data_IF_818444876484
#
_entry.id   IF_818444876484
#
_cell.length_a   1.000
_cell.length_b   1.000
_cell.length_c   1.000
_cell.angle_alpha   90.00
_cell.angle_beta   90.00
_cell.angle_gamma   90.00
#
_symmetry.space_group_name_H-M   'P 1'
#
loop_
_entity.id
_entity.type
_entity.pdbx_description
1 polymer ?
#
# COMPACT_ATOMS: atom_id res chain seq x y z
N UNK A 1 -4.08 -33.03 -7.55
CA UNK A 1 -4.98 -32.66 -6.74
C UNK A 1 -5.28 -31.19 -6.96
N UNK A 2 -6.62 -30.78 -6.30
CA UNK A 2 -7.22 -29.64 -6.56
C UNK A 2 -6.46 -28.83 -5.16
N UNK A 3 -5.76 -27.81 -5.63
CA UNK A 3 -5.68 -26.83 -4.02
C UNK A 3 -6.90 -26.11 -4.05
N UNK A 4 -7.46 -26.15 -2.52
CA UNK A 4 -8.66 -25.31 -2.29
C UNK A 4 -8.11 -23.82 -1.70
N UNK A 5 -6.86 -23.60 -1.21
CA UNK A 5 -6.71 -22.84 -0.68
C UNK A 5 -5.15 -22.45 -0.03
N UNK A 6 -4.93 -21.94 0.93
CA UNK A 6 -4.06 -21.81 2.04
C UNK A 6 -4.32 -20.58 3.12
N UNK A 7 -3.67 -20.97 3.91
CA UNK A 7 -4.11 -19.65 4.96
C UNK A 7 -2.50 -19.40 4.69
N UNK A 8 -2.95 -17.44 5.23
CA UNK A 8 -1.36 -16.77 5.40
C UNK A 8 -1.01 -17.14 6.59
N UNK A 9 -1.79 -16.47 7.88
CA UNK A 9 -1.57 -17.04 9.15
C UNK A 9 -2.90 -17.58 10.14
N UNK A 10 -2.14 -18.88 10.86
CA UNK A 10 -2.79 -19.31 11.61
C UNK A 10 -2.03 -18.85 13.07
N UNK A 11 -2.64 -18.13 14.01
CA UNK A 11 -2.40 -17.70 15.42
C UNK A 11 -2.64 -17.91 16.10
N UNK A 12 -2.07 -18.21 17.39
CA UNK A 12 -3.06 -18.38 18.75
C UNK A 12 -2.05 -17.50 19.97
N UNK A 13 -3.19 -16.89 20.59
CA UNK A 13 -2.99 -16.09 21.47
C UNK A 13 -3.79 -16.31 22.83
N UNK A 14 -3.03 -16.71 23.97
CA UNK A 14 -3.20 -17.65 24.79
C UNK A 14 -4.23 -18.83 24.44
N UNK A 15 -5.41 -18.60 24.71
CA UNK A 15 -6.15 -19.96 24.16
C UNK A 15 -7.24 -19.45 22.59
N UNK A 16 -7.26 -18.75 22.32
CA UNK A 16 -7.94 -17.94 21.40
C UNK A 16 -6.84 -18.37 20.01
N UNK A 17 -7.87 -18.65 19.06
CA UNK A 17 -7.01 -19.33 17.56
C UNK A 17 -7.40 -18.39 16.54
N UNK A 18 -6.86 -17.96 15.68
CA UNK A 18 -6.93 -17.20 14.84
C UNK A 18 -6.69 -16.91 13.48
N UNK A 19 -7.43 -17.58 12.65
CA UNK A 19 -6.90 -17.58 11.24
C UNK A 19 -7.02 -16.08 10.42
N UNK A 20 -5.74 -15.60 10.03
CA UNK A 20 -5.80 -13.99 9.22
C UNK A 20 -4.89 -14.47 8.27
N UNK A 21 -6.00 -13.37 7.29
CA UNK A 21 -5.65 -12.90 5.63
C UNK A 21 -5.03 -11.54 5.75
N UNK A 22 -3.64 -11.59 4.98
CA UNK A 22 -3.39 -10.48 4.78
C UNK A 22 -2.91 -10.30 3.33
N UNK A 23 -3.13 -8.34 3.13
CA UNK A 23 -2.40 -8.08 1.77
C UNK A 23 -2.06 -7.04 2.03
N UNK A 24 -1.19 -6.51 0.91
CA UNK A 24 -0.45 -5.79 0.75
C UNK A 24 -0.48 -4.98 -0.77
N UNK A 25 -1.20 -3.71 -0.61
CA UNK A 25 -1.76 -3.27 -1.56
C UNK A 25 -1.68 -1.92 -1.66
N UNK A 26 -1.94 -1.05 -2.98
CA UNK A 26 -1.94 0.15 -2.93
C UNK A 26 -2.54 0.63 -4.26
N UNK A 27 -3.33 1.49 -3.52
CA UNK A 27 -4.85 1.74 -4.22
C UNK A 27 -5.10 3.47 -4.60
N UNK A 28 -5.09 4.03 -5.55
CA UNK A 28 -5.50 4.92 -5.87
C UNK A 28 -6.95 5.94 -5.63
N UNK A 29 -7.27 6.97 -5.07
CA UNK A 29 -8.71 7.25 -5.10
C UNK A 29 -9.18 8.20 -6.49
N UNK A 30 -9.82 7.31 -7.32
CA UNK A 30 -10.30 7.79 -8.73
C UNK A 30 -11.81 8.88 -8.41
N UNK A 31 -11.84 8.67 -7.16
CA UNK A 31 -13.08 9.83 -6.78
C UNK A 31 -12.99 11.16 -7.43
N UNK A 32 -14.14 12.02 -7.76
CA UNK A 32 -14.13 13.64 -8.36
C UNK A 32 -14.67 14.31 -6.92
N UNK A 33 -15.22 13.75 -5.94
CA UNK A 33 -15.88 13.95 -4.73
C UNK A 33 -15.40 13.41 -3.77
N UNK A 34 -15.42 13.91 -2.33
CA UNK A 34 -15.10 13.12 -1.48
C UNK A 34 -16.62 11.88 -0.75
N UNK A 35 -17.50 12.17 -1.61
CA UNK A 35 -18.84 11.34 -0.74
C UNK A 35 -18.42 9.84 -1.92
N UNK A 36 -18.21 10.49 -3.13
CA UNK A 36 -17.34 9.12 -3.83
C UNK A 36 -16.31 8.59 -3.55
N UNK A 37 -15.29 9.07 -2.78
CA UNK A 37 -13.97 8.58 -2.61
C UNK A 37 -14.30 7.93 -0.73
N UNK A 38 -15.38 8.20 -0.29
CA UNK A 38 -15.66 7.34 1.12
C UNK A 38 -16.18 5.69 0.65
N UNK A 39 -16.84 5.73 -0.66
CA UNK A 39 -16.66 4.47 -1.47
C UNK A 39 -15.67 3.14 -1.65
N UNK A 40 -15.45 2.43 -1.31
CA UNK A 40 -14.08 1.00 -1.87
C UNK A 40 -13.75 0.77 -3.66
N UNK A 41 -15.12 1.24 -4.06
CA UNK A 41 -15.33 0.86 -5.57
C UNK A 41 -14.15 1.69 -6.31
N UNK A 42 -13.95 3.40 -6.15
CA UNK A 42 -13.22 4.52 -6.29
C UNK A 42 -11.88 4.53 -5.75
N UNK A 43 -11.55 3.23 -5.42
CA UNK A 43 -10.02 3.25 -4.70
C UNK A 43 -9.54 1.95 -5.69
N UNK A 44 -8.63 1.97 -6.60
CA UNK A 44 -8.28 1.21 -7.77
C UNK A 44 -6.92 1.27 -7.34
N UNK A 45 -6.36 -0.39 -7.85
CA UNK A 45 -5.07 -0.28 -8.04
C UNK A 45 -4.23 0.00 -9.19
N UNK A 46 -2.58 0.64 -9.05
CA UNK A 46 -2.12 1.32 -10.09
C UNK A 46 -2.13 0.94 -11.41
N UNK A 47 -2.49 -0.67 -11.36
CA UNK A 47 -2.64 -1.17 -13.12
C UNK A 47 -4.05 -0.92 -13.72
N UNK A 48 -5.02 -0.39 -12.44
CA UNK A 48 -6.04 -0.43 -12.83
C UNK A 48 -7.63 -1.56 -13.24
N UNK A 49 -6.69 -2.75 -12.69
CA UNK A 49 -7.86 -3.69 -12.71
C UNK A 49 -7.61 -4.50 -11.53
N UNK A 50 -6.92 -4.02 -10.67
CA UNK A 50 -7.29 -4.17 -9.18
C UNK A 50 -8.30 -3.00 -8.39
N UNK A 51 -9.23 -3.66 -7.72
CA UNK A 51 -10.40 -2.28 -6.88
C UNK A 51 -10.26 -3.01 -5.33
N UNK A 52 -10.44 -2.16 -4.55
CA UNK A 52 -10.72 -2.23 -3.23
C UNK A 52 -11.95 -2.83 -2.64
N UNK A 53 -13.00 -2.64 -3.42
CA UNK A 53 -13.97 -3.50 -2.93
C UNK A 53 -14.14 -5.02 -3.53
N UNK A 54 -13.83 -5.18 -5.01
CA UNK A 54 -13.23 -6.79 -5.31
C UNK A 54 -12.49 -7.25 -4.27
N UNK A 55 -11.42 -6.60 -4.33
CA UNK A 55 -9.98 -7.50 -3.31
C UNK A 55 -10.98 -7.77 -1.92
N UNK A 56 -11.55 -7.09 -0.80
CA UNK A 56 -12.28 -7.20 -0.13
C UNK A 56 -13.39 -7.98 -0.12
N UNK A 57 -14.10 -8.05 -1.20
CA UNK A 57 -15.08 -8.82 -1.29
C UNK A 57 -14.70 -10.38 -1.35
N UNK A 58 -13.28 -10.72 -2.07
CA UNK A 58 -13.11 -11.56 -2.37
C UNK A 58 -12.14 -12.26 -1.01
N UNK A 59 -11.41 -11.90 -0.50
CA UNK A 59 -11.41 -11.80 0.51
C UNK A 59 -12.26 -12.55 1.87
N UNK A 60 -13.26 -11.62 1.88
CA UNK A 60 -14.35 -11.96 2.59
C UNK A 60 -15.10 -13.10 2.58
N UNK A 61 -15.15 -13.67 1.30
CA UNK A 61 -16.34 -14.57 0.64
C UNK A 61 -15.40 -15.62 0.22
N UNK A 62 -14.32 -15.91 0.04
CA UNK A 62 -13.41 -16.97 0.04
C UNK A 62 -12.21 -17.16 0.94
N UNK A 63 -11.44 -16.23 1.16
CA UNK A 63 -10.36 -16.49 1.92
C UNK A 63 -10.79 -16.92 3.53
N UNK A 64 -11.33 -15.88 4.24
CA UNK A 64 -12.02 -16.07 5.27
C UNK A 64 -12.50 -17.20 5.48
N UNK A 65 -13.29 -17.63 5.38
CA UNK A 65 -14.22 -18.92 5.33
C UNK A 65 -13.70 -20.51 5.36
N UNK A 66 -12.45 -20.09 4.64
CA UNK A 66 -11.31 -21.31 4.48
C UNK A 66 -11.50 -22.25 5.30
N UNK A 67 -11.25 -22.17 6.35
CA UNK A 67 -11.40 -22.43 7.89
C UNK A 67 -12.15 -23.54 8.37
N UNK A 68 -13.39 -22.98 8.11
CA UNK A 68 -14.55 -23.54 7.94
C UNK A 68 -15.19 -24.82 6.94
N UNK A 69 -14.71 -24.95 5.86
CA UNK A 69 -14.41 -25.80 5.17
C UNK A 69 -13.77 -27.12 5.07
N UNK A 70 -15.13 -28.29 5.44
CA UNK A 70 -14.45 -29.95 5.80
C UNK A 70 -13.11 -29.79 5.96
N UNK A 71 -12.45 -30.03 4.76
CA UNK A 71 -11.06 -30.59 4.58
C UNK A 71 -9.96 -29.90 5.52
N UNK A 72 -10.22 -28.20 5.16
CA UNK A 72 -9.42 -27.36 6.21
C UNK A 72 -9.84 -27.92 8.01
N UNK A 73 -11.28 -28.51 8.13
CA UNK A 73 -11.35 -28.41 9.79
C UNK A 73 -10.67 -29.77 10.04
N UNK A 74 -10.53 -30.61 9.00
CA UNK A 74 -9.76 -32.17 9.30
C UNK A 74 -8.43 -31.84 9.70
N UNK A 75 -7.51 -31.12 8.56
CA UNK A 75 -6.34 -30.43 9.30
C UNK A 75 -6.32 -29.72 10.19
N UNK A 76 -7.36 -28.67 10.38
CA UNK A 76 -6.75 -27.68 11.65
C UNK A 76 -7.23 -28.88 13.18
N UNK A 77 -7.93 -30.12 13.02
CA UNK A 77 -8.09 -30.26 14.06
C UNK A 77 -6.80 -31.32 14.57
N UNK A 78 -6.41 -32.19 13.76
CA UNK A 78 -5.14 -32.84 13.43
C UNK A 78 -3.82 -32.05 14.04
N UNK A 79 -3.85 -30.73 13.69
CA UNK A 79 -2.86 -29.50 13.82
C UNK A 79 -2.91 -29.08 14.95
N UNK A 80 -3.93 -28.70 15.47
CA UNK A 80 -4.82 -27.97 16.80
C UNK A 80 -5.54 -28.60 17.66
N UNK A 81 -5.44 -29.36 18.22
CA UNK A 81 -6.46 -30.12 19.01
C UNK A 81 -7.37 -29.64 19.64
N UNK A 82 -6.49 -28.46 20.57
CA UNK A 82 -7.35 -27.91 21.81
C UNK A 82 -8.37 -26.58 21.22
N UNK A 83 -7.67 -26.15 19.73
CA UNK A 83 -8.85 -25.10 19.08
C UNK A 83 -10.10 -25.58 18.87
N UNK A 84 -10.99 -24.84 20.09
CA UNK A 84 -12.34 -25.07 19.96
C UNK A 84 -13.29 -24.40 18.94
N UNK A 85 -12.24 -22.98 18.75
CA UNK A 85 -13.39 -22.38 17.72
C UNK A 85 -12.46 -21.53 17.43
N UNK A 86 -12.23 -20.80 15.32
CA UNK A 86 -11.13 -19.75 15.17
C UNK A 86 -12.27 -18.52 14.49
N UNK A 87 -11.14 -17.30 15.39
CA UNK A 87 -11.63 -16.18 14.71
C UNK A 87 -10.80 -15.82 13.80
N UNK A 88 -11.58 -14.98 13.07
CA UNK A 88 -10.79 -14.33 11.48
C UNK A 88 -10.60 -12.94 11.80
N UNK A 89 -9.71 -12.83 11.01
CA UNK A 89 -8.99 -11.44 11.17
C UNK A 89 -8.85 -11.44 9.45
N UNK A 90 -8.87 -10.29 9.08
CA UNK A 90 -8.05 -9.37 8.14
C UNK A 90 -7.30 -8.33 8.23
N UNK A 91 -5.88 -8.53 7.66
CA UNK A 91 -5.31 -7.54 7.57
C UNK A 91 -4.42 -6.94 6.38
N UNK A 92 -5.28 -5.62 5.92
CA UNK A 92 -4.49 -5.08 4.77
C UNK A 92 -3.69 -4.02 4.79
N UNK A 93 -2.75 -4.22 4.08
CA UNK A 93 -1.00 -2.64 4.63
C UNK A 93 -0.74 -2.48 3.52
N UNK A 94 -0.44 -1.49 3.40
CA UNK A 94 0.31 -0.35 2.02
C UNK A 94 -0.61 1.10 1.78
N UNK A 95 -0.61 1.51 1.06
CA UNK A 95 -1.07 3.30 0.86
C UNK A 95 -1.98 3.32 0.32
N UNK A 96 -2.76 4.41 0.38
CA UNK A 96 -4.14 5.07 -0.16
C UNK A 96 -3.64 6.21 -0.54
N UNK A 97 -3.89 6.54 -1.82
CA UNK A 97 -3.10 7.95 -2.27
C UNK A 97 -4.41 8.79 -3.00
N UNK A 98 -4.37 9.67 -2.58
CA UNK A 98 -5.41 10.62 -3.13
C UNK A 98 -4.80 11.69 -3.99
N UNK A 99 -6.12 11.87 -4.59
CA UNK A 99 -5.31 13.33 -5.83
C UNK A 99 -4.84 14.23 -5.34
N UNK A 100 -3.05 15.14 -5.78
CA UNK A 100 -2.87 16.37 -5.09
C UNK A 100 -4.03 17.15 -4.24
N UNK A 101 -3.34 17.75 -3.76
CA UNK A 101 -4.56 18.64 -2.91
C UNK A 101 -5.75 17.95 -2.44
N UNK A 102 -6.04 16.98 -2.34
CA UNK A 102 -7.35 16.33 -1.57
C UNK A 102 -6.74 15.12 -0.47
N UNK A 103 -7.59 15.19 0.52
CA UNK A 103 -7.14 14.60 2.07
C UNK A 103 -8.48 13.61 1.51
N UNK A 104 -8.57 12.50 1.00
CA UNK A 104 -9.50 11.39 0.92
C UNK A 104 -9.07 9.98 1.03
N UNK A 105 -10.16 9.42 1.84
CA UNK A 105 -10.14 7.87 2.49
C UNK A 105 -11.27 7.01 2.38
N UNK A 106 -11.23 5.88 1.61
CA UNK A 106 -12.47 5.12 2.04
C UNK A 106 -12.53 4.45 3.44
N UNK A 107 -14.32 4.25 3.34
CA UNK A 107 -14.70 3.75 4.71
C UNK A 107 -14.31 2.76 5.12
N UNK A 108 -13.87 2.91 6.55
CA UNK A 108 -13.36 2.22 7.65
C UNK A 108 -12.06 2.21 7.26
N UNK A 109 -11.05 3.35 6.72
CA UNK A 109 -9.93 2.96 6.66
C UNK A 109 -9.44 3.25 8.48
N UNK A 110 -8.20 2.59 8.73
CA UNK A 110 -7.79 3.26 10.04
C UNK A 110 -7.19 4.27 10.04
N UNK A 111 -7.50 4.97 11.01
CA UNK A 111 -7.10 6.73 11.00
C UNK A 111 -5.56 6.54 11.20
N UNK A 112 -4.47 5.52 11.06
CA UNK A 112 -3.47 5.52 11.13
C UNK A 112 -2.87 4.93 9.68
N UNK A 113 -3.46 4.47 8.37
CA UNK A 113 -3.27 4.41 7.43
C UNK A 113 -2.15 5.17 6.94
N UNK A 114 -1.26 4.38 5.90
CA UNK A 114 -0.24 5.36 5.45
C UNK A 114 -1.15 5.97 4.16
N UNK A 115 -0.67 7.15 4.16
CA UNK A 115 -1.02 7.96 2.65
C UNK A 115 -0.01 8.45 1.80
N UNK A 116 -0.76 8.82 0.60
CA UNK A 116 0.05 9.50 -0.13
C UNK A 116 -0.40 10.13 -0.81
N UNK A 117 -0.13 11.10 -1.83
CA UNK A 117 -0.81 12.08 -2.90
C UNK A 117 -0.14 11.35 -4.69
N UNK A 118 -1.26 11.24 -5.25
CA UNK A 118 -0.88 10.90 -6.49
C UNK A 118 -1.25 12.33 -7.51
N UNK A 119 -0.67 12.20 -8.68
CA UNK A 119 -0.77 13.27 -9.87
C UNK A 119 -0.18 12.47 -11.43
N UNK A 120 -1.42 13.23 -12.01
CA UNK A 120 -0.58 12.88 -13.75
C UNK A 120 0.46 13.89 -13.73
N UNK A 121 1.50 13.23 -14.71
CA UNK A 121 2.93 13.31 -15.07
C UNK A 121 2.95 14.67 -15.28
N UNK A 122 2.29 15.52 -16.01
CA UNK A 122 2.51 16.81 -16.49
C UNK A 122 2.05 18.25 -15.36
N UNK A 123 1.08 17.14 -14.66
CA UNK A 123 0.86 17.87 -13.18
C UNK A 123 1.76 18.47 -12.25
N UNK A 124 2.45 16.79 -12.00
CA UNK A 124 3.28 16.83 -11.36
C UNK A 124 4.80 17.90 -11.61
N UNK A 125 5.21 17.44 -12.92
CA UNK A 125 6.19 18.40 -13.59
C UNK A 125 5.94 20.09 -13.43
N UNK A 126 4.88 20.37 -13.81
CA UNK A 126 4.78 21.68 -13.07
C UNK A 126 4.38 21.58 -11.57
N UNK A 127 4.12 21.18 -10.96
CA UNK A 127 4.50 21.48 -9.62
C UNK A 127 5.28 21.16 -8.72
N UNK A 128 6.51 20.87 -9.23
CA UNK A 128 8.18 20.40 -8.79
C UNK A 128 8.92 21.18 -9.31
N UNK A 129 8.55 21.76 -10.20
CA UNK A 129 9.40 23.28 -10.77
C UNK A 129 9.57 24.41 -9.98
N UNK A 130 8.68 24.31 -8.70
CA UNK A 130 8.73 25.32 -7.96
C UNK A 130 9.56 25.29 -6.87
N UNK A 131 9.99 23.62 -6.89
CA UNK A 131 10.83 23.17 -5.63
C UNK A 131 11.94 22.97 -5.77
N UNK A 132 12.94 23.83 -6.10
CA UNK A 132 14.22 23.47 -6.75
C UNK A 132 15.25 23.21 -5.34
N UNK A 133 14.60 23.09 -4.03
CA UNK A 133 15.70 22.77 -3.41
C UNK A 133 15.31 21.55 -2.52
N UNK A 134 14.10 20.84 -3.42
CA UNK A 134 13.86 19.15 -2.74
C UNK A 134 14.57 18.48 -3.43
N UNK A 135 14.56 17.29 -2.53
CA UNK A 135 15.56 16.30 -3.10
C UNK A 135 14.06 15.08 -3.41
N UNK A 136 14.70 13.87 -4.59
CA UNK A 136 13.90 13.44 -4.64
C UNK A 136 14.48 12.07 -4.87
N UNK A 137 13.48 10.84 -3.61
CA UNK A 137 14.15 9.56 -4.27
C UNK A 137 13.08 8.49 -4.62
N UNK A 138 13.29 7.93 -6.19
CA UNK A 138 12.41 7.07 -6.74
C UNK A 138 12.60 5.85 -6.49
N UNK A 139 11.50 5.15 -5.70
CA UNK A 139 11.47 3.48 -5.03
C UNK A 139 10.98 2.68 -6.08
N UNK A 140 12.25 1.86 -5.85
CA UNK A 140 11.93 0.44 -6.67
C UNK A 140 10.65 -0.48 -6.03
N UNK A 141 9.96 -1.09 -6.02
CA UNK A 141 8.83 -1.68 -5.65
C UNK A 141 8.94 -2.78 -4.61
N UNK A 142 10.71 -3.19 -4.33
CA UNK A 142 10.72 -3.54 -3.43
C UNK A 142 10.83 -2.76 -1.97
N UNK A 143 10.76 -1.57 -2.46
CA UNK A 143 10.98 -0.57 -1.24
C UNK A 143 9.62 -0.07 -0.95
N UNK A 144 8.70 -0.29 -1.73
CA UNK A 144 7.24 -0.02 -1.59
C UNK A 144 6.58 -0.37 -0.42
N UNK A 145 7.01 -1.09 0.27
CA UNK A 145 6.95 -1.93 1.80
C UNK A 145 7.24 -1.09 2.87
N UNK A 146 8.16 -0.14 2.81
CA UNK A 146 8.43 0.80 4.14
C UNK A 146 9.14 1.64 4.05
N UNK A 147 8.63 2.65 4.72
CA UNK A 147 9.05 4.17 4.97
C UNK A 147 10.68 4.29 4.07
N UNK A 148 10.57 5.51 2.92
CA UNK A 148 11.43 5.77 2.34
C UNK A 148 12.57 6.13 3.05
N UNK A 149 13.83 5.77 3.07
CA UNK A 149 15.04 5.63 3.51
C UNK A 149 16.46 5.82 2.80
N UNK A 150 17.24 6.87 3.08
CA UNK A 150 18.30 6.79 1.81
C UNK A 150 19.69 7.15 2.82
N UNK A 151 20.46 5.98 2.60
CA UNK A 151 21.78 6.34 3.21
C UNK A 151 23.10 6.63 2.54
N UNK A 152 22.53 6.76 1.51
CA UNK A 152 23.09 7.32 0.44
C UNK A 152 22.79 8.47 -0.31
N UNK A 153 23.31 9.66 -0.33
CA UNK A 153 22.94 11.23 -0.82
C UNK A 153 23.38 11.40 -2.09
N UNK A 154 24.37 10.40 -2.63
CA UNK A 154 24.24 10.26 -4.27
C UNK A 154 23.13 9.64 -5.02
N UNK A 155 22.44 8.86 -4.30
CA UNK A 155 21.11 8.06 -4.94
C UNK A 155 19.68 9.18 -4.99
N UNK A 156 19.88 10.12 -4.70
CA UNK A 156 19.11 11.34 -4.18
C UNK A 156 19.22 12.62 -5.86
N UNK A 157 17.81 12.65 -6.23
CA UNK A 157 17.61 13.23 -7.61
C UNK A 157 17.63 14.79 -6.95
N UNK A 158 18.31 15.59 -8.01
CA UNK A 158 17.56 17.01 -8.20
C UNK A 158 16.14 17.11 -8.62
N UNK A 159 15.46 18.18 -8.86
CA UNK A 159 14.26 18.21 -9.49
C UNK A 159 14.42 18.09 -10.94
N UNK A 160 15.20 18.63 -11.29
CA UNK A 160 15.80 18.76 -12.73
C UNK A 160 15.95 17.30 -13.13
N UNK A 161 16.66 16.93 -12.17
CA UNK A 161 17.12 15.37 -12.91
C UNK A 161 15.70 14.46 -12.40
N UNK A 162 14.84 14.49 -11.72
CA UNK A 162 13.75 13.77 -11.64
C UNK A 162 13.06 13.83 -12.72
N UNK A 163 12.47 14.96 -13.21
CA UNK A 163 11.84 15.66 -14.22
C UNK A 163 12.64 14.89 -15.82
N UNK A 164 14.02 15.31 -15.81
CA UNK A 164 14.49 14.36 -17.01
C UNK A 164 13.94 13.08 -17.03
N UNK A 165 14.92 12.26 -15.78
CA UNK A 165 14.08 10.59 -15.72
C UNK A 165 13.06 10.06 -16.11
N UNK A 166 11.54 11.26 -15.22
CA UNK A 166 10.25 10.98 -15.50
C UNK A 166 10.02 10.99 -17.27
N UNK A 167 10.33 12.22 -17.64
CA UNK A 167 10.44 12.00 -19.38
C UNK A 167 10.81 11.12 -20.11
N UNK A 168 12.21 10.49 -19.77
CA UNK A 168 12.81 9.31 -20.64
C UNK A 168 11.18 7.67 -20.27
N UNK A 169 11.09 7.65 -19.16
CA UNK A 169 10.78 6.77 -19.21
C UNK A 169 9.27 6.44 -19.27
N UNK A 170 8.47 7.97 -20.09
CA UNK A 170 7.01 7.83 -20.36
C UNK A 170 7.34 6.80 -21.69
N UNK A 171 8.47 7.03 -22.53
CA UNK A 171 8.33 6.17 -23.87
C UNK A 171 8.51 4.95 -23.74
N UNK A 172 8.87 4.47 -22.72
CA UNK A 172 8.67 2.92 -22.24
C UNK A 172 7.64 2.05 -22.11
N UNK A 173 7.04 2.45 -20.79
CA UNK A 173 5.99 1.83 -19.80
C UNK A 173 4.90 2.56 -19.03
N UNK A 174 3.69 2.93 -19.36
CA UNK A 174 3.28 3.74 -18.50
C UNK A 174 2.60 3.56 -17.32
N UNK A 175 3.77 3.16 -16.37
CA UNK A 175 4.00 2.19 -15.12
C UNK A 175 3.93 3.38 -14.03
N UNK A 176 3.34 3.55 -12.87
CA UNK A 176 3.07 4.63 -11.97
C UNK A 176 4.42 4.20 -10.85
N UNK A 177 4.90 5.46 -10.76
CA UNK A 177 6.34 5.02 -9.82
C UNK A 177 6.28 6.15 -8.50
N UNK A 178 6.46 5.08 -7.67
CA UNK A 178 6.38 6.05 -6.39
C UNK A 178 7.82 6.75 -6.10
N UNK A 179 7.64 7.89 -5.39
CA UNK A 179 8.45 8.87 -5.64
C UNK A 179 8.66 9.70 -4.01
N UNK A 180 9.52 9.44 -3.07
CA UNK A 180 9.78 10.26 -2.01
C UNK A 180 10.26 11.49 -1.64
N UNK A 181 9.87 12.86 -1.54
CA UNK A 181 10.20 14.12 -1.03
C UNK A 181 11.45 13.58 -0.08
N UNK A 182 12.67 14.14 -0.12
CA UNK A 182 13.43 13.68 0.86
C UNK A 182 14.20 15.12 1.70
N UNK A 183 14.13 15.58 2.87
CA UNK A 183 15.20 16.77 3.21
C UNK A 183 16.36 15.89 3.68
N UNK A 184 17.20 16.52 3.59
CA UNK A 184 18.83 16.10 3.65
C UNK A 184 18.85 17.23 4.84
N UNK A 185 19.24 15.99 5.98
CA UNK A 185 19.62 16.83 7.14
C UNK A 185 20.72 17.63 7.50
N UNK A 186 20.93 18.71 7.95
CA UNK A 186 22.23 18.89 8.67
C UNK A 186 22.80 17.92 9.17
N UNK A 187 23.83 17.63 10.12
CA UNK A 187 24.54 16.50 10.80
C UNK A 187 23.98 16.67 11.89
N UNK A 188 22.64 16.18 12.68
CA UNK A 188 22.33 16.30 13.95
C UNK A 188 22.53 14.92 14.27
N UNK A 189 22.94 14.37 15.28
CA UNK A 189 23.12 13.32 15.91
C UNK A 189 21.63 13.26 16.95
N UNK A 190 20.86 12.07 16.44
CA UNK A 190 19.58 11.65 17.07
C UNK A 190 18.03 12.24 16.30
N UNK A 191 17.38 11.47 15.63
CA UNK A 191 16.19 10.81 15.62
C UNK A 191 15.61 10.53 14.49
N UNK A 192 15.04 9.62 14.18
CA UNK A 192 14.25 8.30 12.84
C UNK A 192 13.73 9.36 12.19
N UNK A 193 14.03 9.68 10.61
CA UNK A 193 13.73 10.00 9.42
C UNK A 193 13.00 9.64 8.85
N UNK A 194 11.36 10.17 8.95
CA UNK A 194 10.02 9.74 8.62
C UNK A 194 10.32 10.65 6.84
N UNK A 195 9.61 9.77 5.64
CA UNK A 195 9.26 11.09 4.82
C UNK A 195 8.10 11.57 4.74
N UNK A 196 8.61 13.12 4.61
CA UNK A 196 7.04 14.15 4.76
C UNK A 196 6.00 13.77 3.82
N UNK A 197 6.63 13.49 2.31
CA UNK A 197 5.56 12.96 1.40
C UNK A 197 6.22 11.65 0.68
N UNK A 198 5.02 10.94 0.38
CA UNK A 198 5.21 10.23 -0.08
C UNK A 198 4.28 10.24 -1.65
N UNK A 199 4.64 9.96 -2.98
CA UNK A 199 4.28 10.72 -4.26
C UNK A 199 4.17 9.39 -4.87
N UNK A 200 2.85 8.81 -5.55
CA UNK A 200 2.47 7.39 -6.85
C UNK A 200 1.99 8.61 -8.51
#
# INVERSE_FOLDING_TARGET
>A
GITLGAFDFLCRNNEEYWHIETAVKFYLCSASNPLEAYEWKYWIGPESQDRLDLKLNHLRQHQLPLHETEEAQLQLRSLYPDAKQWGTGLCIQGYLFSPAQRDNKPAFAHAHHERGSWWRLSQFLQEISTQSHQHWLVLERQQWLSPAHCTDAAVLLTTEQLAEKLLIEVDGAQRPQLIAAMKLKARSNNSEDRPENIIC
#
